data_IF_251319199903
#
_entry.id   IF_251319199903
#
_cell.length_a   1.000
_cell.length_b   1.000
_cell.length_c   1.000
_cell.angle_alpha   90.00
_cell.angle_beta   90.00
_cell.angle_gamma   90.00
#
_symmetry.space_group_name_H-M   'P 1'
#
loop_
_entity.id
_entity.type
_entity.pdbx_description
1 polymer ?
#
# COMPACT_ATOMS: atom_id res chain seq x y z
N UNK A 1 4.51 -18.17 16.64
CA UNK A 1 5.55 -17.97 17.32
C UNK A 1 5.45 -16.58 17.84
N UNK A 2 5.52 -15.64 19.44
CA UNK A 2 5.45 -15.28 19.49
C UNK A 2 7.16 -13.92 19.81
N UNK A 3 6.94 -13.65 18.49
CA UNK A 3 8.16 -12.68 17.77
C UNK A 3 8.60 -11.73 18.69
N UNK A 4 8.10 -10.83 19.46
CA UNK A 4 8.38 -10.15 20.84
C UNK A 4 8.35 -8.60 19.86
N UNK A 5 8.39 -9.02 18.49
CA UNK A 5 7.93 -7.33 17.58
C UNK A 5 6.45 -7.16 18.10
N UNK A 6 5.92 -5.41 18.11
CA UNK A 6 5.00 -4.79 17.95
C UNK A 6 4.45 -5.04 16.59
N UNK A 7 3.01 -4.79 16.95
CA UNK A 7 1.86 -5.31 15.99
C UNK A 7 0.63 -4.32 15.36
N UNK A 8 0.50 -4.41 14.55
CA UNK A 8 -1.03 -3.67 14.58
C UNK A 8 -1.63 -4.64 15.45
N UNK A 9 -2.51 -3.58 16.23
CA UNK A 9 -3.45 -4.01 17.31
C UNK A 9 -5.23 -4.15 16.87
N UNK A 10 -5.73 -4.97 16.44
CA UNK A 10 -6.72 -5.63 16.28
C UNK A 10 -7.78 -5.21 16.95
N UNK A 11 -7.43 -4.77 18.30
CA UNK A 11 -8.60 -4.79 19.06
C UNK A 11 -8.72 -2.96 19.49
N UNK A 12 -7.55 -2.13 18.83
CA UNK A 12 -7.64 -0.99 18.54
C UNK A 12 -7.90 -0.37 17.23
N UNK A 13 -8.96 0.98 17.00
CA UNK A 13 -8.98 1.28 15.73
C UNK A 13 -8.04 1.89 14.88
N UNK A 14 -8.19 2.40 13.61
CA UNK A 14 -7.23 2.26 12.83
C UNK A 14 -6.27 3.93 13.41
N UNK A 15 -7.25 4.91 14.08
CA UNK A 15 -6.21 6.05 14.77
C UNK A 15 -5.62 5.89 15.45
N UNK A 16 -6.16 4.93 16.65
CA UNK A 16 -5.53 4.21 17.52
C UNK A 16 -4.08 3.62 16.95
N UNK A 17 -3.94 2.81 16.06
CA UNK A 17 -2.67 2.28 15.36
C UNK A 17 -1.89 3.33 14.72
N UNK A 18 -2.43 4.17 13.87
CA UNK A 18 -1.63 5.67 13.33
C UNK A 18 -1.04 5.71 14.74
N UNK A 19 -1.50 6.43 15.40
CA UNK A 19 -1.04 7.40 16.36
C UNK A 19 -0.22 6.50 17.59
N UNK A 20 -0.10 5.34 17.50
CA UNK A 20 0.65 4.60 18.61
C UNK A 20 1.49 3.58 17.72
N UNK A 21 2.25 4.05 16.67
CA UNK A 21 3.43 3.17 15.95
C UNK A 21 4.46 2.91 16.73
N UNK A 22 5.04 2.20 16.78
CA UNK A 22 6.12 1.26 17.76
C UNK A 22 7.53 2.41 17.35
N UNK A 23 8.30 2.36 18.25
CA UNK A 23 9.87 3.22 18.08
C UNK A 23 10.38 2.44 17.25
N UNK A 24 11.59 2.22 16.33
CA UNK A 24 12.72 1.63 15.48
C UNK A 24 13.49 1.34 17.03
N UNK A 25 13.43 -0.44 16.36
CA UNK A 25 14.66 -1.07 17.62
C UNK A 25 15.79 -0.98 16.80
N UNK A 26 17.10 -1.13 17.87
CA UNK A 26 18.32 -1.01 16.88
C UNK A 26 18.05 -2.74 16.90
N UNK A 27 18.44 -3.33 15.97
CA UNK A 27 18.93 -4.92 15.97
C UNK A 27 19.58 -5.53 15.11
N UNK A 28 20.59 -6.04 15.44
CA UNK A 28 21.68 -6.64 14.19
C UNK A 28 21.12 -7.47 13.66
N UNK A 29 20.43 -6.71 12.57
CA UNK A 29 20.23 -7.24 11.21
C UNK A 29 21.09 -8.35 10.32
N UNK A 30 20.89 -9.11 10.23
CA UNK A 30 21.28 -10.48 9.56
C UNK A 30 21.38 -10.32 7.91
N UNK A 31 22.29 -9.86 7.45
CA UNK A 31 22.17 -8.92 5.90
C UNK A 31 21.23 -10.48 5.16
N UNK A 32 20.48 -10.35 3.87
CA UNK A 32 20.39 -11.35 3.17
C UNK A 32 21.16 -11.51 1.80
N UNK A 33 22.16 -12.57 1.60
CA UNK A 33 23.50 -12.08 0.84
C UNK A 33 22.83 -12.65 -0.32
N UNK A 34 23.60 -11.19 -1.40
CA UNK A 34 22.96 -11.27 -2.69
C UNK A 34 23.49 -9.98 -3.38
N UNK A 35 23.09 -9.89 -4.74
CA UNK A 35 22.57 -8.69 -5.61
C UNK A 35 21.26 -8.62 -5.91
N UNK A 36 20.83 -7.16 -5.24
CA UNK A 36 18.98 -7.15 -5.08
C UNK A 36 19.00 -6.11 -6.14
N UNK A 37 17.74 -6.13 -6.57
CA UNK A 37 17.45 -5.32 -7.40
C UNK A 37 15.71 -4.83 -7.31
N UNK A 38 14.80 -3.71 -7.29
CA UNK A 38 13.63 -2.97 -7.37
C UNK A 38 13.40 -2.35 -7.90
N UNK A 39 12.54 -2.75 -9.16
CA UNK A 39 12.49 -1.84 -10.37
C UNK A 39 13.70 -1.05 -10.69
N UNK A 40 14.58 -1.81 -11.02
CA UNK A 40 15.76 -1.54 -11.31
C UNK A 40 16.83 0.03 -10.44
N UNK A 41 16.50 -0.36 -9.45
CA UNK A 41 17.30 0.26 -8.36
C UNK A 41 17.61 -0.83 -6.88
N UNK A 42 19.02 -0.66 -6.78
CA UNK A 42 19.67 -1.35 -6.14
C UNK A 42 19.13 -0.99 -4.98
N UNK A 43 19.29 -2.08 -3.78
CA UNK A 43 18.12 -2.49 -2.62
C UNK A 43 19.25 -3.69 -1.57
N UNK A 44 19.53 -3.45 -0.19
CA UNK A 44 20.08 -4.30 0.68
C UNK A 44 19.39 -5.59 0.68
N UNK A 45 18.20 -6.05 0.80
CA UNK A 45 17.43 -7.29 0.17
C UNK A 45 16.43 -7.31 -0.50
N UNK A 46 16.14 -8.20 -0.43
CA UNK A 46 14.23 -8.61 -1.84
C UNK A 46 13.43 -8.60 -0.35
N UNK A 47 13.82 -8.29 0.87
CA UNK A 47 12.52 -8.14 1.69
C UNK A 47 11.81 -6.76 1.95
N UNK A 48 10.42 -6.83 1.61
CA UNK A 48 9.62 -5.97 1.36
C UNK A 48 8.17 -6.11 2.06
N UNK A 49 7.58 -4.73 2.71
CA UNK A 49 6.87 -4.57 3.18
C UNK A 49 5.35 -3.82 2.62
N UNK A 50 4.47 -4.80 2.20
CA UNK A 50 3.57 -3.89 1.87
C UNK A 50 2.30 -2.72 1.92
N UNK A 51 1.69 -2.23 0.86
CA UNK A 51 0.69 -0.67 1.54
C UNK A 51 -0.23 -1.58 2.36
N UNK A 52 -0.42 -1.37 3.55
CA UNK A 52 -1.38 -1.66 4.37
C UNK A 52 -1.50 -1.52 5.86
N UNK A 53 -0.09 -2.40 6.48
CA UNK A 53 0.17 -1.91 7.92
C UNK A 53 0.78 -0.88 8.19
N UNK A 54 1.45 -0.17 7.11
CA UNK A 54 2.57 0.42 6.85
C UNK A 54 1.34 1.91 7.51
N UNK A 55 1.36 1.90 8.77
CA UNK A 55 0.05 3.26 9.10
C UNK A 55 0.69 4.83 7.98
N UNK A 56 1.89 5.15 8.45
CA UNK A 56 3.00 6.08 8.39
C UNK A 56 4.16 6.13 8.46
N UNK A 57 5.17 7.04 8.56
CA UNK A 57 6.51 6.93 8.26
C UNK A 57 7.10 6.56 9.96
N UNK A 58 6.48 6.49 10.81
CA UNK A 58 7.04 5.84 11.86
C UNK A 58 6.88 4.02 11.85
N UNK A 59 5.74 4.00 11.77
CA UNK A 59 5.56 2.36 10.57
C UNK A 59 6.57 2.23 10.30
N UNK A 60 6.63 2.92 9.00
CA UNK A 60 8.22 2.56 7.95
C UNK A 60 9.10 2.41 8.76
N UNK A 61 9.53 3.62 8.87
CA UNK A 61 10.80 3.19 10.08
C UNK A 61 11.25 2.42 11.15
N UNK A 62 10.08 1.76 11.82
CA UNK A 62 10.27 0.39 12.69
C UNK A 62 10.27 -0.65 11.91
N UNK A 63 9.84 -0.67 10.81
CA UNK A 63 9.66 -1.78 9.82
C UNK A 63 11.41 -2.55 8.98
N UNK A 64 11.80 -0.98 8.69
CA UNK A 64 13.12 -0.42 8.07
C UNK A 64 14.12 -1.09 8.94
N UNK A 65 13.98 -0.67 10.40
CA UNK A 65 14.65 -1.26 11.31
C UNK A 65 14.82 -2.84 11.41
N UNK A 66 13.74 -3.72 11.27
CA UNK A 66 13.28 -4.67 11.41
C UNK A 66 14.06 -5.45 10.29
N UNK A 67 14.89 -4.81 9.19
CA UNK A 67 15.49 -5.03 8.42
C UNK A 67 14.52 -5.28 7.51
N UNK A 68 13.27 -4.63 6.63
CA UNK A 68 12.95 -4.73 5.83
C UNK A 68 13.59 -3.87 4.60
N UNK A 69 14.01 -4.06 3.46
CA UNK A 69 14.54 -3.19 2.19
C UNK A 69 13.55 -2.01 1.52
N UNK A 70 12.43 -2.73 1.28
CA UNK A 70 11.69 -1.96 0.18
C UNK A 70 10.63 -1.88 0.98
N UNK A 71 9.91 -0.87 1.49
CA UNK A 71 9.10 -0.23 2.57
C UNK A 71 8.16 0.86 2.04
N UNK A 72 6.57 -0.03 1.08
CA UNK A 72 5.40 0.51 0.80
C UNK A 72 4.66 1.75 1.71
N UNK A 73 4.60 2.75 1.80
CA UNK A 73 3.76 3.79 2.55
C UNK A 73 2.18 3.45 2.45
N UNK A 74 1.62 3.50 3.39
CA UNK A 74 0.21 3.13 3.20
C UNK A 74 -0.68 4.05 2.02
N UNK A 75 -1.61 3.26 1.50
CA UNK A 75 -2.35 4.16 0.00
C UNK A 75 -2.95 5.27 0.37
N UNK A 76 -2.32 6.07 -0.40
CA UNK A 76 -3.09 7.76 0.03
C UNK A 76 -3.60 7.90 -1.26
N UNK A 77 -4.64 9.37 -1.14
CA UNK A 77 -5.69 10.04 -1.37
C UNK A 77 -5.37 11.50 -1.85
N UNK A 78 -6.15 11.98 -3.03
CA UNK A 78 -5.66 13.67 -2.95
C UNK A 78 -6.92 14.28 -1.89
N UNK A 79 -7.93 13.47 -1.07
CA UNK A 79 -8.62 13.75 0.11
C UNK A 79 -8.63 12.96 1.18
N UNK A 80 -8.95 13.45 2.34
CA UNK A 80 -9.31 12.70 3.31
C UNK A 80 -9.89 11.71 3.38
N UNK A 81 -9.81 10.32 4.02
CA UNK A 81 -11.01 9.27 4.16
C UNK A 81 -10.69 8.57 5.13
N UNK A 82 -11.95 8.44 6.01
CA UNK A 82 -11.79 7.72 7.57
C UNK A 82 -11.54 6.07 6.99
N UNK A 83 -11.26 5.45 8.09
CA UNK A 83 -11.19 4.34 7.92
C UNK A 83 -12.41 3.61 8.38
N UNK A 84 -13.28 2.48 7.65
CA UNK A 84 -13.90 2.02 8.64
C UNK A 84 -13.83 1.57 10.17
N UNK A 85 -14.76 1.35 10.94
CA UNK A 85 -15.28 0.86 12.12
C UNK A 85 -14.79 -0.42 12.33
N UNK A 86 -14.37 -0.52 13.72
CA UNK A 86 -14.13 -2.46 14.27
C UNK A 86 -15.06 -3.33 14.09
N UNK A 87 -14.91 -4.45 13.36
CA UNK A 87 -13.65 -4.84 13.30
C UNK A 87 -13.48 -4.48 11.97
N UNK A 88 -12.58 -4.03 11.74
CA UNK A 88 -11.59 -3.94 10.23
C UNK A 88 -10.51 -4.60 9.78
N UNK A 89 -10.02 -5.35 10.40
CA UNK A 89 -8.65 -6.66 10.45
C UNK A 89 -9.16 -7.64 11.55
N UNK A 90 -9.66 -8.49 10.87
CA UNK A 90 -10.12 -10.05 11.48
C UNK A 90 -9.54 -11.44 10.92
N UNK A 91 -8.85 -12.07 12.11
CA UNK A 91 -8.32 -13.64 11.63
C UNK A 91 -9.45 -14.57 10.91
N UNK A 92 -9.25 -14.97 10.66
CA UNK A 92 -10.29 -16.10 9.50
C UNK A 92 -10.04 -17.55 9.14
N UNK A 93 -10.64 -18.93 9.45
CA UNK A 93 -10.02 -19.92 9.03
C UNK A 93 -10.11 -19.76 7.34
N UNK A 94 -9.05 -19.95 6.42
CA UNK A 94 -9.23 -19.90 5.55
C UNK A 94 -7.68 -20.55 4.86
N UNK A 95 -7.98 -21.62 3.87
CA UNK A 95 -6.58 -22.23 3.27
C UNK A 95 -6.27 -21.89 1.97
N UNK A 96 -7.01 -20.76 1.58
CA UNK A 96 -6.56 -20.72 0.17
C UNK A 96 -7.85 -21.82 -0.78
N UNK A 97 -8.10 -21.54 -2.12
CA UNK A 97 -9.47 -21.76 -3.13
C UNK A 97 -10.37 -20.34 -3.65
N UNK A 98 -11.21 -20.93 -3.62
CA UNK A 98 -12.58 -20.34 -3.78
C UNK A 98 -12.76 -19.42 -2.72
N UNK A 99 -12.85 -18.40 -2.08
CA UNK A 99 -13.32 -17.40 -0.73
C UNK A 99 -15.30 -18.23 -0.50
N UNK A 100 -15.42 -18.66 0.50
CA UNK A 100 -16.76 -19.06 0.71
C UNK A 100 -17.63 -17.86 1.13
N UNK A 101 -18.91 -17.96 0.97
CA UNK A 101 -19.84 -16.95 1.18
C UNK A 101 -19.96 -16.26 2.63
N UNK A 102 -19.60 -17.78 3.54
CA UNK A 102 -19.16 -17.56 5.08
C UNK A 102 -17.67 -17.81 5.61
N UNK A 103 -17.08 -17.25 6.72
CA UNK A 103 -15.52 -17.00 7.09
C UNK A 103 -15.79 -17.65 8.13
N UNK A 104 -15.27 -18.69 9.03
CA UNK A 104 -15.24 -18.79 10.36
C UNK A 104 -14.21 -17.57 10.99
N UNK A 105 -14.27 -17.10 11.70
CA UNK A 105 -13.22 -15.81 12.68
C UNK A 105 -12.76 -17.01 13.25
N UNK A 106 -11.69 -16.10 13.96
CA UNK A 106 -10.55 -16.94 14.47
C UNK A 106 -10.08 -15.78 16.03
N UNK A 107 -9.61 -16.00 17.16
CA UNK A 107 -9.06 -15.09 18.06
C UNK A 107 -7.63 -14.79 17.21
N UNK A 108 -7.15 -16.01 17.21
CA UNK A 108 -5.44 -16.00 16.94
C UNK A 108 -5.24 -16.05 15.25
N UNK A 109 -4.83 -15.20 14.43
CA UNK A 109 -3.90 -15.26 13.05
C UNK A 109 -3.42 -16.83 13.10
N UNK A 110 -3.56 -17.21 12.19
CA UNK A 110 -2.80 -18.71 11.61
C UNK A 110 -2.57 -19.00 10.09
N UNK A 111 -2.84 -18.27 9.23
CA UNK A 111 -2.72 -17.94 7.57
C UNK A 111 -3.37 -16.80 7.03
N UNK A 112 -4.58 -16.90 7.58
CA UNK A 112 -6.02 -15.85 6.33
C UNK A 112 -6.62 -14.48 7.26
N UNK A 113 -6.25 -13.50 6.86
CA UNK A 113 -7.29 -12.12 7.19
C UNK A 113 -8.15 -11.81 6.61
N UNK A 114 -9.56 -11.58 7.05
CA UNK A 114 -10.25 -10.67 6.09
C UNK A 114 -10.18 -9.31 6.99
N UNK A 115 -9.92 -7.98 5.88
CA UNK A 115 -9.53 -7.00 6.10
C UNK A 115 -10.56 -5.74 5.29
N UNK A 116 -10.92 -4.59 5.97
CA UNK A 116 -11.87 -3.80 5.27
C UNK A 116 -12.05 -2.70 5.96
N UNK A 117 -10.70 -2.18 6.25
CA UNK A 117 -9.66 -0.44 6.43
C UNK A 117 -10.98 0.49 5.35
N UNK A 118 -11.47 0.01 4.21
CA UNK A 118 -11.76 1.00 3.50
C UNK A 118 -10.77 2.19 2.20
N UNK A 119 -9.48 1.65 2.47
CA UNK A 119 -8.11 2.71 2.55
C UNK A 119 -8.14 4.02 3.12
N UNK A 120 -7.90 4.07 4.23
CA UNK A 120 -8.01 5.47 4.99
C UNK A 120 -6.54 5.93 4.38
N UNK A 121 -6.80 7.84 4.07
CA UNK A 121 -6.03 8.76 4.20
C UNK A 121 -6.04 9.61 4.57
N UNK A 122 -4.87 9.90 5.62
CA UNK A 122 -5.18 11.66 6.03
C UNK A 122 -4.65 12.69 4.83
N UNK A 123 -5.46 13.93 5.31
CA UNK A 123 -5.16 14.72 4.26
C UNK A 123 -3.94 14.91 3.26
N UNK A 124 -3.87 15.38 2.62
CA UNK A 124 -2.80 15.77 1.77
C UNK A 124 -1.59 16.04 2.34
N UNK A 125 -1.82 17.25 2.77
CA UNK A 125 -0.08 18.27 3.16
C UNK A 125 -0.11 17.16 4.23
N UNK A 126 -1.04 16.92 5.13
CA UNK A 126 -0.01 16.02 6.22
C UNK A 126 0.99 14.46 5.46
N UNK A 127 0.34 13.66 4.59
CA UNK A 127 0.81 12.51 4.43
C UNK A 127 2.10 13.02 3.58
N UNK A 128 2.55 14.26 2.71
CA UNK A 128 3.53 14.55 2.12
C UNK A 128 4.58 15.11 2.67
N UNK A 129 4.18 15.72 3.90
CA UNK A 129 5.05 16.22 4.85
C UNK A 129 5.89 14.98 5.64
N UNK A 130 4.85 13.81 6.24
CA UNK A 130 5.19 12.92 6.93
C UNK A 130 6.25 12.04 5.55
N UNK A 131 5.68 12.02 4.46
CA UNK A 131 6.45 11.11 3.65
C UNK A 131 8.09 11.46 3.22
N UNK A 132 8.34 12.87 3.33
CA UNK A 132 9.15 13.58 2.99
C UNK A 132 10.32 13.77 4.42
N UNK A 133 9.33 13.80 5.69
CA UNK A 133 10.10 13.49 6.94
C UNK A 133 10.52 12.21 6.96
N UNK A 134 9.79 10.74 6.25
CA UNK A 134 10.24 9.41 6.24
C UNK A 134 11.51 9.33 5.39
N UNK A 135 11.76 9.88 4.31
CA UNK A 135 12.58 9.31 3.58
C UNK A 135 13.98 10.43 3.68
N UNK A 136 13.77 11.48 4.72
CA UNK A 136 14.83 11.83 5.06
C UNK A 136 16.01 11.57 6.11
N UNK A 137 14.92 10.29 7.21
CA UNK A 137 15.32 9.36 8.08
C UNK A 137 15.61 7.87 7.59
N UNK A 138 15.06 7.76 6.37
CA UNK A 138 15.66 6.62 5.88
C UNK A 138 17.04 6.41 5.36
N UNK A 139 17.71 5.31 5.63
CA UNK A 139 18.93 5.07 5.24
C UNK A 139 19.11 4.75 3.48
N UNK A 140 20.63 5.33 3.40
CA UNK A 140 20.63 4.88 1.97
C UNK A 140 20.51 3.11 1.90
N UNK A 141 19.80 2.70 0.64
CA UNK A 141 19.67 1.44 0.32
C UNK A 141 18.37 1.11 0.51
N UNK A 142 17.47 1.72 1.20
CA UNK A 142 16.17 1.57 1.91
C UNK A 142 15.35 2.15 0.08
N UNK A 143 14.40 1.58 -0.38
CA UNK A 143 13.41 1.54 -1.48
C UNK A 143 12.13 2.41 -0.86
N UNK A 144 11.67 3.64 -0.83
CA UNK A 144 10.56 4.07 0.00
C UNK A 144 9.38 4.09 -1.73
N UNK A 145 8.55 2.86 -1.45
CA UNK A 145 7.15 3.31 -2.37
C UNK A 145 6.36 3.55 -1.41
N UNK A 146 5.71 4.70 -2.73
CA UNK A 146 4.16 5.36 -2.06
C UNK A 146 3.02 4.61 -2.79
N UNK A 147 2.32 3.90 -1.86
CA UNK A 147 1.06 3.48 -2.74
C UNK A 147 0.15 5.16 -2.97
N UNK A 148 -1.02 5.06 -4.20
CA UNK A 148 -1.71 5.62 -4.27
C UNK A 148 -3.10 5.73 -5.18
N UNK A 149 -3.98 5.92 -4.42
CA UNK A 149 -5.41 5.59 -5.35
C UNK A 149 -6.42 7.00 -5.94
N UNK A 150 -6.87 7.06 -6.78
CA UNK A 150 -7.54 8.27 -7.02
C UNK A 150 -8.57 8.29 -6.12
N UNK A 151 -9.33 9.38 -6.17
CA UNK A 151 -11.06 9.46 -4.80
C UNK A 151 -11.62 10.13 -5.96
N UNK A 152 -12.77 9.25 -7.10
CA UNK A 152 -13.56 9.81 -7.48
C UNK A 152 -14.81 10.39 -6.98
N UNK A 153 -15.46 11.05 -7.30
CA UNK A 153 -16.73 11.65 -7.15
C UNK A 153 -17.60 10.91 -8.28
N UNK A 154 -19.04 10.71 -8.03
CA UNK A 154 -19.81 10.37 -8.82
C UNK A 154 -20.03 10.15 -10.62
N UNK A 155 -19.58 11.53 -10.70
CA UNK A 155 -19.94 11.79 -11.76
C UNK A 155 -18.40 11.83 -12.59
N UNK A 156 -17.78 11.39 -12.26
CA UNK A 156 -16.25 11.37 -13.05
C UNK A 156 -16.21 10.37 -13.79
N UNK A 157 -15.51 11.19 -15.32
CA UNK A 157 -14.75 10.27 -16.47
C UNK A 157 -13.66 9.89 -15.56
N UNK A 158 -13.20 8.80 -16.53
CA UNK A 158 -11.72 7.73 -16.49
C UNK A 158 -10.77 8.92 -16.44
N UNK A 159 -10.96 9.95 -17.63
CA UNK A 159 -10.04 10.74 -17.43
C UNK A 159 -9.80 12.03 -16.14
N UNK A 160 -10.64 11.93 -15.86
CA UNK A 160 -10.56 12.58 -14.24
C UNK A 160 -10.10 11.33 -13.65
N UNK A 161 -10.72 10.50 -13.63
CA UNK A 161 -9.96 9.76 -12.61
C UNK A 161 -8.38 9.32 -13.10
N UNK A 162 -7.81 9.06 -13.60
CA UNK A 162 -6.76 8.85 -13.93
C UNK A 162 -6.07 10.73 -14.32
N UNK A 163 -6.40 11.54 -13.67
CA UNK A 163 -6.10 12.91 -14.00
C UNK A 163 -5.37 12.86 -12.40
N UNK A 164 -6.70 12.28 -11.29
CA UNK A 164 -6.55 12.39 -9.82
C UNK A 164 -5.23 11.36 -9.39
N UNK A 165 -5.29 10.40 -10.04
CA UNK A 165 -4.15 9.53 -9.88
C UNK A 165 -2.94 9.90 -9.99
N UNK A 166 -2.42 10.44 -11.48
CA UNK A 166 -1.37 11.08 -11.50
C UNK A 166 -1.18 12.19 -10.91
N UNK A 167 -1.81 13.04 -10.36
CA UNK A 167 -2.25 13.93 -9.18
C UNK A 167 -1.45 13.74 -8.04
N UNK A 168 -1.99 12.71 -7.27
CA UNK A 168 -1.38 11.99 -6.45
C UNK A 168 -0.02 11.42 -6.40
N UNK A 169 0.36 10.83 -7.49
CA UNK A 169 1.59 10.18 -7.76
C UNK A 169 2.77 10.84 -8.02
N UNK A 170 2.20 12.18 -8.76
CA UNK A 170 3.17 14.12 -8.77
C UNK A 170 3.56 14.24 -7.25
N UNK A 171 2.90 14.40 -6.72
CA UNK A 171 2.62 14.93 -4.88
C UNK A 171 3.80 13.92 -4.40
N UNK A 172 3.73 12.16 -4.89
CA UNK A 172 4.52 11.09 -3.81
C UNK A 172 5.87 11.62 -4.55
N UNK A 173 6.20 11.32 -5.73
CA UNK A 173 7.52 11.80 -6.25
C UNK A 173 8.15 12.65 -5.52
N UNK A 174 7.52 13.80 -5.41
CA UNK A 174 7.84 15.49 -5.12
C UNK A 174 7.93 15.23 -3.51
N UNK A 175 7.68 14.39 -3.09
CA UNK A 175 8.28 14.12 -1.41
C UNK A 175 9.31 13.17 -1.25
N UNK A 176 9.69 12.66 -2.24
CA UNK A 176 10.72 11.55 -2.43
C UNK A 176 10.37 10.24 -2.21
N UNK A 177 9.32 9.69 -2.41
CA UNK A 177 8.77 8.29 -3.09
C UNK A 177 10.25 8.11 -4.36
N UNK A 178 10.98 6.71 -4.04
CA UNK A 178 11.89 6.21 -4.74
C UNK A 178 11.25 5.33 -6.00
N UNK A 179 9.46 5.44 -6.04
CA UNK A 179 8.37 4.70 -6.78
C UNK A 179 7.50 4.95 -6.33
N UNK A 180 6.77 4.77 -6.99
CA UNK A 180 4.59 4.96 -6.86
C UNK A 180 4.12 3.90 -7.30
N UNK A 181 3.72 3.32 -6.52
CA UNK A 181 2.69 2.00 -6.53
C UNK A 181 1.25 2.45 -6.70
N UNK A 182 0.59 2.24 -7.78
CA UNK A 182 -0.84 2.90 -8.19
C UNK A 182 -1.50 1.29 -7.78
N UNK A 183 -2.46 1.86 -6.63
CA UNK A 183 -3.23 0.54 -6.39
C UNK A 183 -4.84 0.37 -7.47
N UNK A 184 -4.80 -0.64 -8.17
CA UNK A 184 -6.00 -0.54 -8.99
C UNK A 184 -6.93 -1.71 -8.27
N UNK A 185 -6.74 -2.13 -7.24
CA UNK A 185 -7.37 -3.32 -6.95
C UNK A 185 -7.95 -3.42 -5.64
N UNK A 186 -8.47 -2.31 -4.85
CA UNK A 186 -8.95 -2.20 -3.72
C UNK A 186 -10.10 -2.91 -3.40
N UNK A 187 -10.93 -4.34 -3.18
CA UNK A 187 -11.78 -4.69 -3.05
C UNK A 187 -12.78 -3.76 -2.24
N UNK A 188 -12.47 -3.51 -1.03
CA UNK A 188 -13.19 -2.52 0.18
C UNK A 188 -13.91 -1.22 0.13
N UNK A 189 -13.44 -1.22 -1.52
CA UNK A 189 -14.76 -0.06 -2.21
C UNK A 189 -15.18 -0.12 -3.38
N UNK A 190 -17.03 -0.09 -3.32
CA UNK A 190 -17.69 -0.72 -4.76
C UNK A 190 -17.60 0.31 -5.58
N UNK A 191 -16.56 1.08 -5.31
CA UNK A 191 -16.58 2.60 -6.67
C UNK A 191 -15.83 2.29 -7.30
N UNK A 192 -15.62 2.55 -8.51
CA UNK A 192 -15.18 2.50 -10.04
C UNK A 192 -13.47 2.34 -10.21
N UNK A 193 -12.35 3.04 -8.77
CA UNK A 193 -11.28 3.40 -8.09
C UNK A 193 -11.22 1.83 -7.90
N UNK A 194 -11.50 1.26 -7.05
CA UNK A 194 -11.29 -0.42 -6.45
C UNK A 194 -11.18 -1.38 -7.36
N UNK A 195 -11.74 -1.40 -8.51
CA UNK A 195 -11.85 -2.21 -9.79
C UNK A 195 -10.81 -2.13 -10.98
N UNK A 196 -10.39 -1.19 -11.12
CA UNK A 196 -10.31 -0.32 -12.24
C UNK A 196 -9.15 -1.88 -12.99
N UNK A 197 -8.44 -2.42 -12.53
CA UNK A 197 -7.44 -3.95 -12.50
C UNK A 197 -8.28 -4.95 -13.50
N UNK A 198 -10.26 -4.74 -13.50
CA UNK A 198 -10.66 -5.51 -14.16
C UNK A 198 -11.49 -4.98 -15.56
N UNK A 199 -11.17 -3.78 -15.86
CA UNK A 199 -11.19 -2.92 -16.92
C UNK A 199 -9.71 -2.37 -17.69
N UNK A 200 -9.17 -3.54 -18.49
CA UNK A 200 -7.91 -3.31 -19.06
C UNK A 200 -7.79 -1.45 -19.68
N UNK A 201 -9.29 -1.62 -20.52
CA UNK A 201 -9.26 0.15 -21.53
C UNK A 201 -9.06 1.25 -20.30
N UNK A 202 -10.32 0.88 -19.14
CA UNK A 202 -9.70 2.31 -18.40
C UNK A 202 -8.48 1.88 -17.38
N UNK A 203 -7.86 1.32 -17.05
CA UNK A 203 -6.69 0.53 -16.69
C UNK A 203 -5.42 1.36 -17.26
N UNK A 204 -5.63 1.22 -18.50
CA UNK A 204 -4.51 1.15 -19.44
C UNK A 204 -4.62 2.90 -19.75
N UNK A 205 -6.14 3.98 -19.73
CA UNK A 205 -6.05 5.29 -19.40
C UNK A 205 -5.17 5.89 -18.46
N UNK A 206 -5.15 5.29 -16.90
CA UNK A 206 -4.93 5.65 -16.16
C UNK A 206 -2.94 5.25 -15.90
N UNK A 207 -2.80 4.38 -16.23
CA UNK A 207 -1.79 3.73 -16.12
C UNK A 207 -0.72 4.54 -17.22
N UNK A 208 -0.98 4.76 -18.33
CA UNK A 208 -0.45 6.16 -19.73
C UNK A 208 -0.34 7.45 -18.62
N UNK A 209 -1.65 7.66 -18.04
CA UNK A 209 -1.60 9.42 -17.29
C UNK A 209 -0.50 9.27 -16.19
N UNK A 210 -0.16 8.20 -15.34
CA UNK A 210 0.72 8.30 -14.12
C UNK A 210 1.75 8.23 -14.83
N UNK A 211 2.51 7.64 -15.90
CA UNK A 211 3.61 7.81 -16.42
C UNK A 211 3.81 9.01 -17.23
N UNK A 212 2.75 9.48 -17.64
CA UNK A 212 3.16 11.35 -18.36
C UNK A 212 3.68 11.76 -16.82
N UNK A 213 2.73 11.48 -16.11
CA UNK A 213 2.80 12.64 -14.61
C UNK A 213 4.46 12.43 -13.91
N UNK A 214 5.11 11.00 -13.56
CA UNK A 214 6.20 10.35 -13.23
C UNK A 214 6.89 9.94 -14.33
N UNK A 215 7.70 10.55 -15.28
CA UNK A 215 8.51 9.71 -16.57
C UNK A 215 9.51 8.80 -15.96
N UNK A 216 9.79 9.57 -14.40
CA UNK A 216 11.60 9.20 -14.54
C UNK A 216 11.34 8.23 -13.26
N UNK A 217 10.10 8.44 -12.74
CA UNK A 217 10.04 7.45 -11.58
C UNK A 217 9.39 6.51 -11.33
N UNK A 218 10.16 4.84 -10.72
CA UNK A 218 9.40 3.71 -10.99
C UNK A 218 8.26 3.92 -10.74
N UNK A 219 7.04 3.23 -11.59
CA UNK A 219 5.92 3.33 -11.54
C UNK A 219 5.59 1.39 -11.61
N UNK A 220 4.50 0.83 -10.73
CA UNK A 220 4.38 -0.43 -10.31
C UNK A 220 2.36 -0.31 -10.24
N UNK A 221 1.99 -0.77 -11.08
CA UNK A 221 0.62 -1.09 -10.80
C UNK A 221 -0.14 -2.31 -10.06
N UNK A 222 -0.41 -2.13 -8.89
CA UNK A 222 -0.98 -2.94 -7.98
C UNK A 222 -2.55 -3.46 -8.67
N UNK A 223 -2.59 -4.81 -8.97
CA UNK A 223 -3.73 -5.39 -9.48
C UNK A 223 -4.20 -6.21 -8.38
N UNK A 224 -5.36 -6.77 -8.64
CA UNK A 224 -5.99 -7.87 -7.90
C UNK A 224 -5.96 -9.15 -8.19
N UNK A 225 -6.81 -10.36 -7.69
CA UNK A 225 -6.46 -11.75 -8.54
C UNK A 225 -7.41 -11.87 -9.06
N UNK A 226 -7.04 -12.06 -10.81
CA UNK A 226 -7.77 -12.44 -11.90
C UNK A 226 -7.95 -13.60 -12.31
N UNK A 227 -9.04 -14.11 -12.06
CA UNK A 227 -9.52 -15.61 -11.91
C UNK A 227 -9.77 -15.90 -13.58
N UNK A 228 -9.71 -15.00 -14.67
CA UNK A 228 -9.78 -15.39 -16.31
C UNK A 228 -8.98 -14.84 -16.63
N UNK A 229 -8.12 -16.07 -17.15
CA UNK A 229 -6.81 -15.94 -18.42
C UNK A 229 -6.91 -14.74 -19.58
N UNK A 230 -8.21 -14.75 -20.18
CA UNK A 230 -8.20 -14.00 -21.17
C UNK A 230 -8.52 -12.08 -20.56
N UNK A 231 -8.95 -12.24 -19.18
CA UNK A 231 -9.03 -10.79 -18.67
C UNK A 231 -7.61 -10.39 -18.41
N UNK A 232 -6.82 -11.32 -17.72
CA UNK A 232 -5.45 -11.49 -17.49
C UNK A 232 -4.51 -11.04 -18.72
N UNK A 233 -4.71 -11.44 -20.20
CA UNK A 233 -4.17 -11.12 -21.04
C UNK A 233 -4.33 -10.13 -21.42
N UNK A 234 -5.60 -9.21 -21.41
CA UNK A 234 -5.77 -7.94 -22.29
C UNK A 234 -5.49 -6.67 -21.25
N UNK A 235 -5.11 -7.04 -20.37
CA UNK A 235 -4.67 -6.10 -19.20
C UNK A 235 -2.83 -6.29 -19.09
#
# INVERSE_FOLDING_TARGET
VNSGFAKYDITKDYAWNFDNAPEPEQLDVVPVPGEWAYCGVSVESPLGIAAGPLLNGQWLLYYAALGFDILTYKTVRSRERASYGLPNLQPVTWEGGAVPEELGVTARMSGSWAVSFGMPSKPPSFWQDDVTATRSRLNKGKFLSVSVVATPEEDWSIDEVAADFAQCARWAAECGADGVEANFSCPNVSTVDGQLFLNPTDAGIAAAKLREAIPNTPLLLKVGHIDNRETAHEF
#
